data_IF_905053272595
#
_entry.id   IF_905053272595
#
_cell.length_a   1.000
_cell.length_b   1.000
_cell.length_c   1.000
_cell.angle_alpha   90.00
_cell.angle_beta   90.00
_cell.angle_gamma   90.00
#
_symmetry.space_group_name_H-M   'P 1'
#
loop_
_entity.id
_entity.type
_entity.pdbx_description
1 polymer ?
#
# COMPACT_ATOMS: atom_id res chain seq x y z
N UNK A 1 -29.33 -29.24 24.71
CA UNK A 1 -29.50 -28.20 23.96
C UNK A 1 -28.16 -27.19 24.21
N UNK A 2 -28.17 -26.55 25.41
CA UNK A 2 -27.00 -25.58 25.80
C UNK A 2 -25.14 -26.28 25.63
N UNK A 3 -25.23 -27.58 25.93
CA UNK A 3 -23.67 -28.10 24.60
C UNK A 3 -23.80 -27.90 23.35
N UNK A 4 -24.74 -28.13 22.94
CA UNK A 4 -24.86 -27.86 21.40
C UNK A 4 -24.99 -26.85 20.62
N UNK A 5 -25.07 -26.07 21.55
CA UNK A 5 -24.91 -24.03 20.85
C UNK A 5 -23.92 -23.70 20.96
N UNK A 6 -22.56 -24.22 22.61
CA UNK A 6 -21.32 -23.97 22.83
C UNK A 6 -20.41 -24.30 21.74
N UNK A 7 -20.80 -25.83 21.62
CA UNK A 7 -19.82 -26.62 20.47
C UNK A 7 -20.52 -25.86 18.79
N UNK A 8 -21.32 -25.38 18.43
CA UNK A 8 -21.03 -24.73 16.92
C UNK A 8 -20.37 -23.29 17.51
N UNK A 9 -20.59 -22.74 18.72
CA UNK A 9 -19.56 -21.50 18.54
C UNK A 9 -18.36 -21.25 18.68
N UNK A 10 -17.64 -22.78 19.33
CA UNK A 10 -16.51 -22.89 18.92
C UNK A 10 -15.69 -23.25 17.80
N UNK A 11 -16.79 -24.14 16.97
CA UNK A 11 -16.73 -24.32 15.71
C UNK A 11 -16.00 -22.95 14.92
N UNK A 12 -16.94 -22.28 14.54
CA UNK A 12 -17.31 -20.34 14.48
C UNK A 12 -15.70 -20.05 14.92
N UNK A 13 -15.64 -20.00 16.08
CA UNK A 13 -14.37 -19.17 16.63
C UNK A 13 -12.91 -19.67 16.12
N UNK A 14 -12.89 -21.00 16.04
CA UNK A 14 -11.60 -22.00 15.68
C UNK A 14 -11.32 -21.14 13.90
N UNK A 15 -12.95 -21.10 12.93
CA UNK A 15 -12.76 -20.75 12.04
C UNK A 15 -11.98 -19.55 11.75
N UNK A 16 -12.79 -18.29 12.47
CA UNK A 16 -12.26 -17.11 12.79
C UNK A 16 -10.55 -16.93 12.97
N UNK A 17 -10.07 -17.59 14.29
CA UNK A 17 -8.47 -17.70 14.44
C UNK A 17 -7.96 -18.61 13.22
N UNK A 18 -8.57 -19.41 12.13
CA UNK A 18 -7.94 -19.87 10.93
C UNK A 18 -8.18 -19.13 9.91
N UNK A 19 -8.35 -17.61 9.60
CA UNK A 19 -9.22 -16.95 9.06
C UNK A 19 -8.13 -15.72 9.20
N UNK A 20 -7.86 -15.31 10.73
CA UNK A 20 -7.01 -14.39 10.90
C UNK A 20 -5.49 -14.69 10.86
N UNK A 21 -5.21 -16.20 11.30
CA UNK A 21 -4.05 -16.42 10.61
C UNK A 21 -3.63 -16.43 9.28
N UNK A 22 -4.81 -16.78 8.17
CA UNK A 22 -4.48 -17.29 6.61
C UNK A 22 -4.26 -15.21 6.19
N UNK A 23 -5.05 -14.35 6.58
CA UNK A 23 -5.10 -12.82 6.47
C UNK A 23 -3.87 -12.07 6.88
N UNK A 24 -3.04 -12.93 8.49
CA UNK A 24 -1.68 -12.44 8.34
C UNK A 24 -0.67 -12.98 7.81
N UNK A 25 -0.20 -13.98 7.15
CA UNK A 25 0.23 -14.82 6.46
C UNK A 25 0.41 -14.51 5.16
N UNK A 26 -0.74 -13.89 4.76
CA UNK A 26 -0.76 -13.76 3.06
C UNK A 26 -0.95 -12.07 2.63
N UNK A 27 -1.66 -11.27 3.83
CA UNK A 27 -2.17 -10.53 3.31
C UNK A 27 -1.77 -9.21 4.05
N UNK A 28 -0.79 -9.37 5.42
CA UNK A 28 -0.53 -8.46 6.33
C UNK A 28 -0.48 -6.87 5.96
N UNK A 29 0.68 -6.89 5.19
CA UNK A 29 1.18 -5.87 4.17
C UNK A 29 0.28 -5.10 3.22
N UNK A 30 -0.74 -5.60 2.49
CA UNK A 30 -1.99 -5.12 1.53
C UNK A 30 -2.53 -4.73 2.74
N UNK A 31 -3.27 -5.19 3.84
CA UNK A 31 -3.91 -4.29 4.69
C UNK A 31 -3.42 -2.85 5.25
N UNK A 32 -1.80 -2.76 5.85
CA UNK A 32 -1.71 -1.72 5.90
C UNK A 32 -0.98 -0.93 4.77
N UNK A 33 -0.64 -0.91 3.30
CA UNK A 33 -1.20 -0.53 2.27
C UNK A 33 -2.41 -0.30 1.90
N UNK A 34 -3.37 -0.53 2.00
CA UNK A 34 -5.26 0.15 1.45
C UNK A 34 -5.25 1.05 2.53
N UNK A 35 -4.73 1.21 3.97
CA UNK A 35 -4.70 2.17 4.47
C UNK A 35 -4.22 3.76 4.29
N UNK A 36 -2.60 3.52 3.97
CA UNK A 36 -2.15 4.43 3.23
C UNK A 36 -2.89 4.83 2.22
N UNK A 37 -3.39 4.66 1.15
CA UNK A 37 -4.59 4.42 0.20
C UNK A 37 -5.55 5.69 0.68
N UNK A 38 -6.02 5.12 1.53
CA UNK A 38 -7.62 5.57 1.88
C UNK A 38 -7.76 5.40 3.19
N UNK A 39 -8.41 6.46 3.80
CA UNK A 39 -8.43 6.15 5.74
C UNK A 39 -9.95 7.25 5.76
N UNK A 40 -10.11 7.07 6.79
CA UNK A 40 -11.27 7.86 7.93
C UNK A 40 -10.87 8.80 8.13
N UNK A 41 -11.37 9.99 7.95
CA UNK A 41 -11.55 11.38 8.01
C UNK A 41 -13.04 11.78 8.86
N UNK A 42 -12.82 12.13 10.18
CA UNK A 42 -14.14 12.09 10.96
C UNK A 42 -14.41 13.98 10.45
N UNK A 43 -15.28 13.71 9.05
CA UNK A 43 -16.11 14.68 8.88
C UNK A 43 -17.61 14.45 8.67
N UNK A 44 -18.03 15.00 9.92
CA UNK A 44 -20.21 14.69 9.41
C UNK A 44 -20.27 15.34 8.38
N UNK A 45 -20.06 16.04 7.54
CA UNK A 45 -20.80 16.81 6.86
C UNK A 45 -20.65 15.84 5.43
N UNK A 46 -19.01 14.92 4.85
CA UNK A 46 -18.96 14.39 4.23
C UNK A 46 -19.61 13.07 4.51
N UNK A 47 -19.50 12.42 5.76
CA UNK A 47 -20.37 11.34 6.11
C UNK A 47 -21.87 11.32 5.54
N UNK A 48 -22.66 12.62 5.82
CA UNK A 48 -24.21 12.84 5.67
C UNK A 48 -24.33 12.86 4.18
N UNK A 49 -23.26 13.11 3.89
CA UNK A 49 -22.80 13.05 2.00
C UNK A 49 -22.63 11.93 1.03
N UNK A 50 -22.76 11.19 1.63
CA UNK A 50 -21.62 9.48 1.77
C UNK A 50 -23.29 8.80 1.78
N UNK A 51 -23.63 8.68 2.46
CA UNK A 51 -24.81 7.81 3.39
C UNK A 51 -26.04 7.74 2.50
N UNK A 52 -26.54 8.90 1.77
CA UNK A 52 -27.94 8.46 1.17
C UNK A 52 -27.26 8.03 -0.04
N UNK A 53 -26.09 7.96 -1.09
CA UNK A 53 -25.26 7.24 -2.34
C UNK A 53 -25.62 6.26 -2.49
N UNK A 54 -26.18 5.49 -3.68
CA UNK A 54 -26.16 4.14 -3.65
C UNK A 54 -24.83 3.21 -2.76
N UNK A 55 -24.95 2.35 -2.00
CA UNK A 55 -24.24 1.74 -1.31
C UNK A 55 -22.53 2.62 -0.20
N UNK A 56 -23.28 4.07 -0.41
CA UNK A 56 -22.50 4.83 0.36
C UNK A 56 -22.58 4.51 2.17
N UNK A 57 -23.55 3.59 2.73
CA UNK A 57 -22.88 3.17 3.86
C UNK A 57 -21.43 2.05 3.90
N UNK A 58 -21.63 1.29 2.92
CA UNK A 58 -20.85 -0.19 2.88
C UNK A 58 -19.34 1.02 2.68
N UNK A 59 -19.05 1.94 2.06
CA UNK A 59 -17.93 3.04 1.63
C UNK A 59 -17.41 3.87 2.92
N UNK A 60 -18.29 3.65 3.75
CA UNK A 60 -18.50 4.65 5.12
C UNK A 60 -17.96 3.71 6.32
N UNK A 61 -18.29 2.41 6.12
CA UNK A 61 -18.19 1.49 6.96
C UNK A 61 -16.56 0.94 6.90
N UNK A 62 -16.09 0.64 5.03
CA UNK A 62 -15.38 0.74 5.01
C UNK A 62 -14.18 1.37 5.56
N UNK A 63 -14.10 2.91 4.69
CA UNK A 63 -13.22 3.82 5.53
C UNK A 63 -13.05 3.77 6.75
N UNK A 64 -13.64 3.68 7.59
CA UNK A 64 -14.00 3.40 9.15
C UNK A 64 -12.97 2.08 9.97
N UNK A 65 -13.42 1.28 9.15
CA UNK A 65 -12.74 -0.25 9.24
C UNK A 65 -11.08 0.15 9.35
N UNK A 66 -11.09 0.49 8.28
CA UNK A 66 -9.59 1.02 7.39
C UNK A 66 -8.61 1.64 8.25
N UNK A 67 -9.37 2.49 9.03
CA UNK A 67 -8.26 3.29 10.07
C UNK A 67 -7.35 2.33 10.97
N UNK A 68 -7.72 1.23 11.19
CA UNK A 68 -7.59 0.56 12.61
C UNK A 68 -5.87 -0.50 11.48
N UNK A 69 -6.15 0.09 10.22
CA UNK A 69 -4.97 -1.23 9.61
C UNK A 69 -3.40 -0.63 9.92
N UNK A 70 -4.10 0.87 10.10
CA UNK A 70 -2.89 1.22 10.40
C UNK A 70 -2.27 0.70 12.04
N UNK A 71 -2.66 0.33 12.79
CA UNK A 71 -2.49 -0.20 13.70
C UNK A 71 -2.28 -1.49 13.96
N UNK A 72 -2.28 -2.44 12.65
CA UNK A 72 -1.76 -3.72 12.24
C UNK A 72 -3.18 -4.73 12.32
N UNK A 73 -4.25 -4.44 12.79
CA UNK A 73 -5.46 -4.61 13.26
C UNK A 73 -5.77 -5.80 11.93
N UNK A 74 -5.50 -5.17 10.72
CA UNK A 74 -6.16 -5.42 9.56
C UNK A 74 -6.68 -7.00 9.01
N UNK A 75 -5.56 -7.97 9.97
CA UNK A 75 -5.86 -9.16 9.79
C UNK A 75 -6.70 -10.16 10.78
N UNK A 76 -7.40 -8.87 11.55
CA UNK A 76 -8.32 -9.40 12.95
C UNK A 76 -9.68 -8.91 11.95
N UNK A 77 -9.66 -7.84 11.78
CA UNK A 77 -10.97 -7.50 11.00
C UNK A 77 -11.39 -8.19 9.60
N UNK A 78 -10.40 -8.30 8.73
CA UNK A 78 -10.82 -9.16 8.03
C UNK A 78 -11.10 -10.67 8.18
N UNK A 79 -10.39 -10.92 9.22
CA UNK A 79 -10.64 -12.14 8.95
C UNK A 79 -12.47 -12.52 9.95
N UNK A 80 -12.64 -11.64 10.77
CA UNK A 80 -14.25 -11.66 11.22
C UNK A 80 -14.92 -11.35 9.93
N UNK A 81 -14.51 -10.41 8.88
CA UNK A 81 -15.69 -10.56 7.94
C UNK A 81 -15.35 -11.74 6.94
N UNK A 82 -14.65 -12.38 6.87
CA UNK A 82 -14.33 -13.24 6.20
C UNK A 82 -15.64 -14.80 6.83
N UNK A 83 -15.39 -14.15 8.44
CA UNK A 83 -16.06 -15.54 9.08
C UNK A 83 -17.42 -15.49 8.94
N UNK A 84 -17.69 -13.98 9.06
CA UNK A 84 -19.50 -13.43 8.92
C UNK A 84 -19.53 -14.05 7.70
N UNK A 85 -18.95 -14.14 6.47
CA UNK A 85 -19.31 -14.69 5.15
C UNK A 85 -19.77 -16.12 5.36
N UNK A 86 -18.70 -16.71 5.41
CA UNK A 86 -18.59 -18.28 5.65
C UNK A 86 -20.29 -18.77 6.42
N UNK A 87 -20.46 -17.49 7.72
CA UNK A 87 -21.49 -18.25 8.64
C UNK A 87 -22.92 -17.97 7.95
N UNK A 88 -22.42 -16.51 7.22
CA UNK A 88 -24.06 -16.14 6.23
C UNK A 88 -24.32 -17.26 5.46
N UNK A 89 -23.61 -17.44 4.69
CA UNK A 89 -23.68 -18.79 3.52
C UNK A 89 -24.39 -20.24 4.27
N UNK A 90 -23.76 -20.04 5.16
CA UNK A 90 -24.14 -21.45 6.03
C UNK A 90 -25.56 -21.62 6.62
N UNK A 91 -26.11 -20.55 6.50
CA UNK A 91 -27.51 -19.87 6.83
C UNK A 91 -28.39 -20.33 5.71
N UNK A 92 -27.91 -21.04 4.49
CA UNK A 92 -28.62 -20.75 3.00
C UNK A 92 -29.22 -22.17 2.88
N UNK A 93 -28.62 -22.98 3.28
CA UNK A 93 -29.18 -25.09 3.42
C UNK A 93 -29.18 -25.49 5.08
N UNK A 94 -30.10 -25.50 5.52
CA UNK A 94 -30.06 -25.88 7.18
C UNK A 94 -29.60 -26.83 7.16
N UNK A 95 -29.15 -28.26 6.34
CA UNK A 95 -28.55 -29.40 6.46
C UNK A 95 -27.70 -29.25 5.67
N UNK A 96 -27.05 -28.38 4.63
CA UNK A 96 -26.15 -28.00 4.06
C UNK A 96 -24.70 -28.30 4.41
N UNK A 97 -23.62 -28.54 3.95
CA UNK A 97 -22.31 -28.47 4.74
C UNK A 97 -21.91 -26.61 4.68
N UNK A 98 -21.42 -26.84 6.35
CA UNK A 98 -21.41 -25.32 7.01
C UNK A 98 -20.10 -24.92 6.49
N UNK A 99 -18.92 -25.78 6.36
CA UNK A 99 -17.48 -25.58 5.98
C UNK A 99 -17.62 -25.25 4.66
N UNK A 100 -18.12 -25.39 3.86
CA UNK A 100 -18.02 -25.10 2.57
C UNK A 100 -18.37 -23.49 1.95
N UNK A 101 -18.36 -22.53 3.17
CA UNK A 101 -18.84 -21.61 3.13
C UNK A 101 -17.16 -20.59 3.33
N UNK A 102 -16.38 -21.58 3.72
CA UNK A 102 -15.00 -21.06 3.80
C UNK A 102 -13.92 -20.59 2.28
N UNK A 103 -15.04 -21.73 1.47
CA UNK A 103 -14.13 -21.42 -0.01
C UNK A 103 -14.73 -19.65 -0.39
N UNK A 104 -16.16 -19.48 -0.37
CA UNK A 104 -16.40 -18.25 -0.68
C UNK A 104 -15.80 -16.97 0.15
N UNK A 105 -15.75 -17.23 1.19
CA UNK A 105 -14.93 -16.30 2.09
C UNK A 105 -13.45 -15.92 1.47
N UNK A 106 -12.29 -17.39 1.61
CA UNK A 106 -11.26 -16.92 0.90
C UNK A 106 -11.07 -16.42 -0.79
N UNK A 107 -12.40 -16.56 -1.25
CA UNK A 107 -12.51 -16.30 -2.80
C UNK A 107 -12.56 -14.52 -2.55
N UNK A 108 -12.71 -14.12 -1.75
CA UNK A 108 -13.58 -12.59 -1.00
C UNK A 108 -12.10 -11.77 -0.83
N UNK A 109 -11.39 -12.76 0.31
CA UNK A 109 -9.50 -12.39 0.22
C UNK A 109 -9.04 -12.22 -0.68
N UNK A 110 -9.00 -13.30 -1.81
CA UNK A 110 -8.50 -13.25 -3.26
C UNK A 110 -8.33 -12.33 -3.83
N UNK A 111 -10.13 -12.22 -4.05
CA UNK A 111 -10.15 -10.30 -5.25
C UNK A 111 -9.62 -9.58 -4.56
N UNK A 112 -9.86 -8.96 -3.20
CA UNK A 112 -9.07 -7.92 -2.49
C UNK A 112 -7.42 -7.82 -2.84
N UNK A 113 -6.90 -9.13 -2.65
CA UNK A 113 -5.17 -8.82 -2.73
C UNK A 113 -4.80 -8.97 -3.63
N UNK A 114 -5.52 -9.42 -5.17
CA UNK A 114 -5.24 -9.33 -6.11
C UNK A 114 -4.78 -7.96 -6.83
N UNK A 115 -5.42 -6.88 -6.61
CA UNK A 115 -5.04 -5.73 -7.28
C UNK A 115 -5.59 -4.42 -6.24
N UNK A 116 -4.90 -3.65 -6.06
CA UNK A 116 -5.04 -2.55 -5.30
C UNK A 116 -6.30 -1.70 -5.54
N UNK A 117 -6.73 -1.82 -6.85
CA UNK A 117 -7.77 -1.06 -7.47
C UNK A 117 -8.95 -1.50 -6.91
N UNK A 118 -9.10 -2.72 -6.07
CA UNK A 118 -10.38 -3.46 -5.59
C UNK A 118 -10.32 -2.89 -3.88
N UNK A 119 -11.55 -2.31 -3.68
CA UNK A 119 -12.05 -2.09 -2.70
C UNK A 119 -12.24 -2.01 -1.85
N UNK A 120 -11.79 -2.09 0.00
CA UNK A 120 -12.13 -2.93 1.01
C UNK A 120 -13.84 -2.59 1.34
N UNK A 121 -14.57 -1.92 0.76
CA UNK A 121 -15.97 -1.51 0.80
C UNK A 121 -16.91 -2.63 -0.49
N UNK A 122 -16.30 -3.23 -1.15
CA UNK A 122 -16.64 -4.44 -2.01
C UNK A 122 -16.94 -5.42 -1.32
N UNK A 123 -16.18 -5.83 -0.32
CA UNK A 123 -16.27 -7.25 0.91
C UNK A 123 -16.91 -6.46 1.49
N UNK A 124 -17.59 -5.54 2.08
CA UNK A 124 -18.52 -5.62 3.19
C UNK A 124 -19.66 -5.08 2.28
N UNK A 125 -19.84 -5.31 1.19
CA UNK A 125 -21.18 -5.04 0.42
C UNK A 125 -21.51 -6.27 0.41
N UNK A 126 -20.66 -7.25 -0.60
CA UNK A 126 -20.64 -8.89 -0.25
C UNK A 126 -21.30 -9.34 1.35
N UNK A 127 -20.51 -9.46 1.82
CA UNK A 127 -21.10 -9.56 3.36
C UNK A 127 -22.38 -9.28 3.70
N UNK A 128 -22.53 -8.00 3.12
CA UNK A 128 -24.07 -8.03 3.50
C UNK A 128 -25.39 -8.89 2.57
N UNK A 129 -24.69 -8.86 1.16
CA UNK A 129 -26.00 -9.43 0.52
C UNK A 129 -25.37 -10.74 0.45
N UNK A 130 -24.60 -11.65 1.78
CA UNK A 130 -24.56 -12.81 1.64
C UNK A 130 -25.52 -13.09 2.76
N UNK A 131 -25.72 -11.82 3.81
CA UNK A 131 -27.14 -12.17 5.18
C UNK A 131 -28.05 -11.53 4.05
N UNK A 132 -28.65 -11.00 3.60
CA UNK A 132 -29.59 -10.87 3.06
C UNK A 132 -30.23 -11.82 2.16
N UNK A 133 -29.36 -12.67 1.36
CA UNK A 133 -29.66 -13.37 0.65
C UNK A 133 -30.16 -14.60 1.44
N UNK A 134 -29.39 -14.91 2.86
CA UNK A 134 -30.25 -15.91 4.00
C UNK A 134 -31.20 -15.62 4.64
N UNK A 135 -32.11 -13.91 4.32
CA UNK A 135 -32.89 -13.68 4.74
C UNK A 135 -34.00 -13.63 3.40
N UNK A 136 -33.88 -13.73 2.46
CA UNK A 136 -34.49 -13.89 1.08
C UNK A 136 -35.09 -15.39 1.37
N UNK A 137 -33.87 -16.24 1.21
CA UNK A 137 -33.95 -18.35 1.69
C UNK A 137 -35.26 -18.50 2.92
N UNK A 138 -35.14 -17.64 3.62
CA UNK A 138 -35.55 -18.05 5.49
C UNK A 138 -36.93 -17.60 5.74
N UNK A 139 -37.04 -16.04 5.47
CA UNK A 139 -38.18 -15.46 6.24
C UNK A 139 -39.13 -15.88 5.44
N UNK A 140 -40.32 -14.20 5.54
CA UNK A 140 -41.33 -14.48 5.57
C UNK A 140 -41.67 -13.10 3.93
N UNK A 141 -42.00 -13.05 3.34
CA UNK A 141 -42.49 -12.73 1.73
C UNK A 141 -42.15 -11.17 1.49
N UNK A 142 -43.32 -10.33 2.58
CA UNK A 142 -42.18 -8.75 2.90
C UNK A 142 -40.36 -9.04 3.58
N UNK A 143 -40.36 -9.78 4.08
CA UNK A 143 -39.08 -9.55 4.31
C UNK A 143 -38.04 -9.63 2.94
N UNK A 144 -38.50 -10.49 2.03
CA UNK A 144 -37.72 -11.07 1.12
C UNK A 144 -38.19 -10.02 0.18
N UNK A 145 -38.59 -9.19 0.26
CA UNK A 145 -39.02 -8.24 -1.03
C UNK A 145 -37.98 -6.83 -0.84
N UNK A 146 -37.82 -6.59 0.81
CA UNK A 146 -37.01 -5.61 1.56
C UNK A 146 -35.56 -6.14 0.75
N UNK A 147 -35.15 -7.51 1.32
CA UNK A 147 -34.09 -7.53 1.08
C UNK A 147 -33.77 -7.70 -0.27
N UNK A 148 -34.39 -7.98 -1.41
CA UNK A 148 -34.31 -7.84 -2.89
C UNK A 148 -33.82 -6.39 -3.15
N UNK A 149 -34.99 -6.02 -3.04
CA UNK A 149 -34.70 -4.00 -2.94
C UNK A 149 -33.11 -3.72 -2.40
N UNK A 150 -32.62 -4.21 -1.32
CA UNK A 150 -31.26 -3.63 -0.76
C UNK A 150 -30.31 -4.06 -1.11
N UNK A 151 -30.12 -5.69 -1.78
CA UNK A 151 -29.43 -5.71 -2.84
C UNK A 151 -29.09 -4.88 -4.10
N UNK A 152 -30.26 -4.87 -4.54
CA UNK A 152 -30.22 -3.92 -6.13
C UNK A 152 -29.44 -2.38 -5.60
N UNK A 153 -29.86 -2.18 -4.72
CA UNK A 153 -29.63 -0.99 -3.53
C UNK A 153 -27.82 -0.75 -3.47
N UNK A 154 -27.04 -1.77 -2.88
CA UNK A 154 -26.03 -1.91 -2.82
C UNK A 154 -25.01 -2.34 -3.50
N UNK A 155 -25.38 -2.96 -4.38
CA UNK A 155 -24.37 -3.69 -5.61
C UNK A 155 -23.69 -2.39 -6.65
N UNK A 156 -23.00 -1.89 -6.24
CA UNK A 156 -22.68 -1.06 -7.37
C UNK A 156 -21.71 -0.47 -7.83
N UNK A 157 -20.83 -0.24 -8.95
CA UNK A 157 -19.22 -0.32 -9.48
C UNK A 157 -18.74 0.69 -8.23
N UNK A 158 -18.56 1.26 -8.11
CA UNK A 158 -18.22 2.42 -6.92
C UNK A 158 -17.91 1.64 -5.49
N UNK A 159 -18.33 1.14 -5.59
CA UNK A 159 -18.22 -0.13 -4.31
C UNK A 159 -17.01 -1.22 -4.12
N UNK A 160 -17.26 -1.53 -5.11
CA UNK A 160 -16.49 -2.39 -5.93
C UNK A 160 -14.60 -2.05 -6.15
N UNK A 161 -14.69 -1.43 -6.75
CA UNK A 161 -13.42 -0.96 -7.75
C UNK A 161 -13.57 0.48 -7.71
N UNK A 162 -12.40 1.16 -7.60
CA UNK A 162 -11.91 2.58 -7.56
C UNK A 162 -12.11 3.21 -9.04
N UNK A 163 -12.82 4.54 -9.02
CA UNK A 163 -13.28 5.24 -10.23
C UNK A 163 -11.90 5.13 -11.45
N UNK A 164 -12.53 5.08 -12.72
CA UNK A 164 -11.52 5.38 -14.00
C UNK A 164 -10.84 3.55 -13.88
N UNK A 165 -11.30 2.16 -13.17
CA UNK A 165 -10.64 1.17 -13.91
C UNK A 165 -11.60 0.36 -14.30
N UNK A 166 -11.56 -0.27 -14.94
CA UNK A 166 -12.08 -1.48 -15.42
C UNK A 166 -12.82 -3.05 -15.05
N UNK A 167 -13.61 -3.00 -14.89
CA UNK A 167 -14.10 -4.23 -14.31
C UNK A 167 -13.68 -5.68 -15.17
N UNK A 168 -12.82 -5.99 -14.37
CA UNK A 168 -12.11 -7.65 -14.71
C UNK A 168 -13.15 -8.59 -13.71
N UNK A 169 -13.36 -9.88 -14.79
CA UNK A 169 -13.89 -10.71 -13.96
C UNK A 169 -13.52 -11.50 -12.62
N UNK A 170 -12.22 -11.23 -12.05
CA UNK A 170 -11.78 -11.36 -10.84
C UNK A 170 -12.58 -10.49 -9.44
N UNK A 171 -13.42 -9.34 -10.09
CA UNK A 171 -14.66 -9.07 -8.97
C UNK A 171 -15.27 -9.84 -9.20
N UNK A 172 -15.82 -10.60 -9.69
CA UNK A 172 -17.22 -11.59 -9.54
C UNK A 172 -16.59 -13.32 -8.83
N UNK A 173 -15.42 -13.18 -8.97
CA UNK A 173 -14.77 -14.46 -8.08
C UNK A 173 -15.79 -14.72 -6.35
N UNK A 174 -15.74 -14.03 -5.79
CA UNK A 174 -16.37 -14.15 -4.61
C UNK A 174 -18.44 -14.43 -5.07
N UNK A 175 -18.78 -14.01 -6.06
CA UNK A 175 -20.05 -13.80 -6.56
C UNK A 175 -20.62 -14.77 -7.07
N UNK A 176 -19.27 -15.59 -7.96
CA UNK A 176 -19.43 -17.12 -8.55
C UNK A 176 -19.22 -18.25 -7.78
N UNK A 177 -18.52 -18.35 -6.77
CA UNK A 177 -17.92 -19.07 -5.72
C UNK A 177 -19.08 -19.13 -5.20
N UNK A 178 -19.90 -17.99 -4.48
CA UNK A 178 -21.27 -18.20 -3.58
C UNK A 178 -22.20 -19.22 -4.23
N UNK A 179 -22.53 -18.86 -5.22
CA UNK A 179 -23.32 -19.63 -6.06
C UNK A 179 -22.84 -20.97 -6.71
N UNK A 180 -21.57 -21.12 -7.06
CA UNK A 180 -21.52 -22.75 -6.84
C UNK A 180 -21.08 -23.40 -5.09
N UNK A 181 -21.14 -22.61 -4.63
CA UNK A 181 -20.63 -23.62 -2.92
C UNK A 181 -22.14 -23.53 -2.23
N UNK A 182 -23.40 -22.77 -2.75
CA UNK A 182 -25.10 -22.66 -2.68
C UNK A 182 -24.91 -23.58 -3.15
N UNK A 183 -24.66 -24.29 -4.09
CA UNK A 183 -25.21 -25.78 -5.35
C UNK A 183 -24.23 -26.85 -4.81
N UNK A 184 -23.36 -26.92 -4.48
CA UNK A 184 -22.03 -27.68 -3.45
C UNK A 184 -23.26 -28.23 -1.76
N UNK A 185 -23.85 -27.13 -1.23
CA UNK A 185 -24.56 -26.85 0.28
C UNK A 185 -25.76 -27.87 -0.23
N UNK A 186 -26.11 -27.86 -1.12
CA UNK A 186 -27.70 -28.50 -1.64
C UNK A 186 -27.06 -29.74 -1.95
N UNK A 187 -26.54 -30.46 -3.25
CA UNK A 187 -25.75 -31.33 -3.21
C UNK A 187 -25.39 -32.07 -2.10
N UNK A 188 -24.44 -31.65 -1.15
CA UNK A 188 -24.64 -32.10 0.24
C UNK A 188 -25.38 -32.57 0.80
N UNK A 189 -26.72 -32.15 0.90
CA UNK A 189 -28.02 -32.97 1.54
C UNK A 189 -28.19 -34.05 1.06
N UNK A 190 -28.29 -33.90 -0.58
CA UNK A 190 -28.80 -35.02 -1.28
C UNK A 190 -27.50 -36.35 -0.85
N UNK A 191 -26.50 -35.71 -0.69
CA UNK A 191 -25.19 -37.09 -0.43
C UNK A 191 -25.06 -37.40 0.91
N UNK A 192 -25.77 -36.47 1.60
CA UNK A 192 -25.91 -37.08 3.29
C UNK A 192 -26.17 -38.22 3.51
N UNK A 193 -27.67 -38.59 2.62
CA UNK A 193 -27.96 -39.89 2.53
C UNK A 193 -27.39 -41.07 2.30
N UNK A 194 -26.54 -40.82 1.63
CA UNK A 194 -25.55 -41.64 0.61
C UNK A 194 -24.05 -42.13 1.52
N UNK A 195 -23.36 -41.09 2.22
CA UNK A 195 -22.04 -40.66 2.23
C UNK A 195 -22.18 -41.17 3.80
N UNK A 196 -23.06 -40.70 4.36
CA UNK A 196 -23.62 -40.83 6.09
C UNK A 196 -22.19 -39.84 6.71
N UNK A 197 -21.58 -40.43 7.64
CA UNK A 197 -20.51 -39.44 8.49
C UNK A 197 -19.53 -39.52 7.56
N UNK A 198 -19.12 -39.91 6.59
CA UNK A 198 -17.84 -39.29 5.32
C UNK A 198 -17.97 -38.07 4.74
N UNK A 199 -19.49 -37.18 4.90
CA UNK A 199 -19.74 -36.49 3.93
C UNK A 199 -18.81 -35.26 4.33
N UNK A 200 -18.83 -35.45 5.77
CA UNK A 200 -18.07 -34.17 6.57
C UNK A 200 -16.46 -33.69 6.02
N UNK A 201 -15.97 -35.48 6.01
CA UNK A 201 -14.41 -35.79 6.08
C UNK A 201 -14.25 -34.85 3.94
N UNK A 202 -15.15 -35.42 3.36
CA UNK A 202 -15.08 -35.14 1.93
C UNK A 202 -15.62 -33.27 1.84
N UNK A 203 -16.18 -32.81 2.49
CA UNK A 203 -16.50 -31.29 2.59
C UNK A 203 -14.77 -30.86 2.83
N UNK A 204 -14.23 -31.40 4.13
CA UNK A 204 -12.95 -30.64 4.42
C UNK A 204 -12.06 -31.00 3.24
N UNK A 205 -12.16 -31.91 2.51
CA UNK A 205 -11.23 -31.92 1.26
C UNK A 205 -11.34 -30.96 0.49
N UNK A 206 -12.83 -31.35 0.26
CA UNK A 206 -12.81 -30.18 -1.18
C UNK A 206 -12.54 -28.66 -0.44
N UNK A 207 -12.94 -28.76 0.71
CA UNK A 207 -12.36 -26.83 1.06
C UNK A 207 -11.11 -26.39 1.07
N UNK A 208 -10.35 -27.52 1.42
CA UNK A 208 -8.85 -27.42 1.38
C UNK A 208 -8.51 -27.52 0.33
N UNK A 209 -8.76 -28.39 -0.94
CA UNK A 209 -8.78 -28.45 -2.21
C UNK A 209 -8.45 -26.69 -2.68
N UNK A 210 -9.44 -26.09 -2.85
CA UNK A 210 -10.16 -25.21 -3.45
C UNK A 210 -9.75 -23.87 -3.00
N UNK A 211 -8.97 -24.48 -1.54
CA UNK A 211 -8.21 -22.96 -0.73
C UNK A 211 -6.78 -22.69 -1.50
N UNK A 212 -6.40 -24.34 -1.38
CA UNK A 212 -4.69 -24.49 -1.84
C UNK A 212 -5.16 -24.12 -3.71
N UNK A 213 -5.87 -24.37 -4.38
CA UNK A 213 -6.06 -24.06 -5.72
C UNK A 213 -6.43 -22.18 -5.83
N UNK A 214 -7.18 -21.83 -4.91
CA UNK A 214 -7.24 -20.70 -5.07
C UNK A 214 -5.85 -19.48 -5.16
N UNK A 215 -4.83 -20.20 -3.64
CA UNK A 215 -3.72 -19.36 -3.22
C UNK A 215 -2.58 -19.72 -4.65
N UNK A 216 -2.80 -21.00 -5.38
CA UNK A 216 -2.05 -21.89 -6.75
C UNK A 216 -2.21 -20.61 -7.92
N UNK A 217 -3.63 -20.24 -7.80
CA UNK A 217 -4.06 -19.05 -9.34
C UNK A 217 -4.02 -17.84 -8.64
N UNK A 218 -4.42 -17.13 -8.01
CA UNK A 218 -4.87 -15.86 -7.61
C UNK A 218 -3.69 -15.01 -6.82
N UNK A 219 -2.69 -15.74 -5.91
CA UNK A 219 -2.30 -15.15 -4.51
C UNK A 219 -0.81 -14.67 -5.54
N UNK A 220 -0.50 -13.43 -5.55
CA UNK A 220 0.69 -13.20 -5.92
C UNK A 220 1.58 -12.41 -4.75
N UNK A 221 2.60 -13.34 -4.77
CA UNK A 221 3.75 -13.41 -3.90
C UNK A 221 4.69 -12.02 -4.03
N UNK A 222 4.92 -11.74 -4.96
CA UNK A 222 5.70 -10.88 -5.77
C UNK A 222 4.88 -9.63 -5.39
N UNK A 223 4.08 -9.48 -5.57
CA UNK A 223 3.70 -7.74 -5.01
C UNK A 223 3.11 -7.87 -3.34
N UNK A 224 2.77 -8.79 -2.76
CA UNK A 224 2.67 -9.13 -1.12
C UNK A 224 4.31 -8.91 -0.97
N UNK A 225 5.42 -9.29 -1.42
CA UNK A 225 6.96 -8.98 -1.06
C UNK A 225 7.33 -7.37 -0.97
N UNK A 226 6.62 -7.21 -2.30
CA UNK A 226 6.63 -5.49 -2.46
C UNK A 226 5.74 -4.48 -1.56
N UNK A 227 4.53 -4.85 -1.42
CA UNK A 227 3.47 -3.89 -0.06
C UNK A 227 5.03 -4.11 0.99
N UNK A 228 5.68 -4.80 1.67
CA UNK A 228 6.14 -5.61 2.73
C UNK A 228 7.39 -4.34 2.67
N UNK A 229 8.25 -4.50 1.50
CA UNK A 229 8.97 -3.39 1.22
C UNK A 229 8.88 -1.70 1.54
N UNK A 230 7.59 -1.56 0.78
CA UNK A 230 6.87 -0.36 1.06
C UNK A 230 7.06 0.01 2.89
N UNK A 231 6.56 -1.16 3.08
CA UNK A 231 5.92 -0.85 4.49
C UNK A 231 7.42 -0.89 5.58
N UNK A 232 8.83 -1.41 5.16
CA UNK A 232 10.06 -1.12 5.61
C UNK A 232 10.35 0.37 5.23
N UNK A 233 10.40 1.10 3.72
CA UNK A 233 10.53 2.45 3.49
C UNK A 233 9.39 3.10 4.39
N UNK A 234 7.83 3.23 4.27
CA UNK A 234 7.57 3.97 5.20
C UNK A 234 8.12 4.16 6.41
N UNK A 235 8.42 3.24 7.30
CA UNK A 235 9.12 3.06 8.49
C UNK A 235 10.55 3.35 8.87
N UNK A 236 10.81 3.84 7.63
CA UNK A 236 12.54 3.97 7.51
C UNK A 236 13.52 3.11 7.85
N UNK A 237 12.90 1.68 7.63
CA UNK A 237 13.64 0.37 8.53
C UNK A 237 14.59 0.14 7.65
N UNK A 238 15.61 0.97 6.99
CA UNK A 238 16.61 0.88 6.12
C UNK A 238 17.41 -0.47 6.24
N UNK A 239 17.86 -1.01 7.06
CA UNK A 239 18.54 -2.57 7.04
C UNK A 239 17.68 -2.89 6.62
N UNK A 240 16.72 -3.12 7.36
CA UNK A 240 15.39 -4.28 6.57
C UNK A 240 15.51 -4.45 4.92
N UNK A 241 16.03 -3.52 4.43
CA UNK A 241 15.84 -3.24 2.64
C UNK A 241 16.79 -3.68 2.29
N UNK A 242 18.17 -3.04 2.80
CA UNK A 242 19.38 -3.53 2.58
C UNK A 242 19.76 -5.29 2.63
N UNK A 243 19.33 -5.82 3.92
CA UNK A 243 19.62 -7.08 3.96
C UNK A 243 18.94 -8.15 3.30
N UNK A 244 18.01 -7.38 2.55
CA UNK A 244 16.93 -8.21 1.39
C UNK A 244 17.33 -8.45 -0.09
N UNK A 245 18.63 -7.42 -0.14
CA UNK A 245 19.00 -7.49 -1.31
C UNK A 245 19.40 -8.65 -2.19
N UNK A 246 19.39 -9.53 -1.08
CA UNK A 246 19.89 -11.18 -1.80
C UNK A 246 18.45 -11.95 -2.37
N UNK A 247 17.39 -11.24 -1.51
CA UNK A 247 15.95 -12.13 -1.62
C UNK A 247 15.54 -12.68 -2.83
N UNK A 248 14.76 -13.79 -3.14
CA UNK A 248 13.99 -13.87 -4.22
C UNK A 248 13.15 -13.27 -4.68
N UNK A 249 12.91 -11.99 -4.18
CA UNK A 249 11.72 -11.28 -4.36
C UNK A 249 12.62 -10.14 -5.12
N UNK A 250 13.80 -9.56 -4.30
CA UNK A 250 14.66 -8.35 -5.06
C UNK A 250 15.69 -9.04 -6.24
N UNK A 251 15.95 -10.16 -6.45
CA UNK A 251 16.51 -10.36 -7.53
C UNK A 251 15.50 -9.84 -9.16
N UNK A 252 16.13 -8.77 -9.56
CA UNK A 252 15.83 -8.59 -10.91
C UNK A 252 14.81 -7.64 -11.16
N UNK A 253 14.68 -6.78 -9.95
CA UNK A 253 13.37 -6.52 -9.59
C UNK A 253 13.87 -4.83 -9.71
N UNK A 254 13.51 -3.89 -10.34
CA UNK A 254 14.55 -2.48 -10.38
C UNK A 254 13.34 -1.67 -9.61
N UNK A 255 12.23 -2.14 -9.28
CA UNK A 255 11.96 -0.96 -7.98
C UNK A 255 11.98 -1.51 -6.46
N UNK A 256 12.70 -2.48 -6.66
CA UNK A 256 13.35 -3.20 -5.23
C UNK A 256 14.80 -2.05 -4.88
N UNK A 257 15.79 -2.45 -6.27
CA UNK A 257 16.64 -1.38 -6.27
C UNK A 257 16.77 0.21 -6.11
N UNK A 258 15.54 0.57 -6.59
CA UNK A 258 15.58 1.97 -5.91
C UNK A 258 14.94 2.06 -4.92
N UNK A 259 14.40 1.22 -3.92
CA UNK A 259 14.16 1.55 -2.68
C UNK A 259 15.59 0.70 -1.85
N UNK A 260 16.29 0.05 -2.06
CA UNK A 260 17.50 -0.20 -1.63
C UNK A 260 18.78 0.91 -2.31
N UNK A 261 18.70 1.58 -2.72
CA UNK A 261 19.47 2.67 -3.29
C UNK A 261 18.94 4.08 -2.38
N UNK A 262 17.72 4.13 -2.31
CA UNK A 262 17.28 5.33 -1.46
C UNK A 262 17.27 4.76 0.16
N UNK A 263 17.72 3.44 0.54
CA UNK A 263 17.70 2.99 1.60
C UNK A 263 19.92 2.94 2.17
N UNK A 264 20.34 3.26 1.34
CA UNK A 264 21.33 3.09 1.18
C UNK A 264 22.11 5.12 1.41
N UNK A 265 21.47 5.29 0.32
CA UNK A 265 21.35 7.38 0.63
C UNK A 265 20.93 7.34 2.03
N UNK A 266 19.93 7.25 2.33
CA UNK A 266 19.62 7.57 3.86
C UNK A 266 20.46 7.27 4.66
N UNK A 267 21.31 6.02 4.73
CA UNK A 267 22.50 5.87 5.43
C UNK A 267 23.55 6.73 5.47
N UNK A 268 23.80 7.39 4.64
CA UNK A 268 25.15 7.91 3.96
C UNK A 268 26.15 6.96 3.40
N UNK A 269 25.43 5.59 3.01
CA UNK A 269 26.53 4.36 2.57
C UNK A 269 25.96 3.99 1.12
N UNK A 270 25.64 4.95 0.16
CA UNK A 270 25.28 4.61 -1.50
C UNK A 270 26.22 4.96 -2.22
N UNK A 271 27.46 5.95 -1.81
CA UNK A 271 28.41 6.08 -2.75
C UNK A 271 29.23 4.99 -2.48
N UNK A 272 29.42 3.78 -0.78
CA UNK A 272 29.67 3.29 -0.56
C UNK A 272 29.61 1.73 -1.00
N UNK A 273 28.42 1.54 -1.05
CA UNK A 273 28.14 0.03 -1.55
C UNK A 273 27.37 0.38 -2.84
N UNK A 274 27.57 1.35 -3.54
CA UNK A 274 26.81 1.42 -5.51
C UNK A 274 26.95 0.05 -6.04
N UNK A 275 27.97 -0.15 -6.04
CA UNK A 275 29.08 -0.76 -6.83
C UNK A 275 29.18 -2.48 -6.11
N UNK A 276 28.49 -2.75 -4.56
CA UNK A 276 28.69 -4.61 -4.51
C UNK A 276 26.83 -4.86 -5.01
N UNK A 277 26.38 -3.82 -5.35
CA UNK A 277 24.84 -4.74 -6.16
C UNK A 277 24.80 -3.83 -7.38
N UNK A 278 23.95 -5.03 -8.04
CA UNK A 278 23.44 -4.87 -9.26
C UNK A 278 22.29 -3.50 -9.71
N UNK A 279 23.04 -2.84 -10.92
CA UNK A 279 22.18 -1.83 -11.19
C UNK A 279 21.93 -1.86 -12.40
N UNK A 280 20.55 -1.88 -12.69
CA UNK A 280 19.84 -2.11 -14.06
C UNK A 280 19.81 -0.86 -14.80
N UNK A 281 20.52 -0.57 -14.87
CA UNK A 281 21.06 1.34 -15.64
C UNK A 281 19.95 2.03 -14.89
N UNK A 282 19.67 3.08 -15.48
CA UNK A 282 19.26 4.56 -15.21
C UNK A 282 18.12 4.40 -13.71
N UNK A 283 17.42 3.56 -14.42
CA UNK A 283 15.80 3.12 -14.03
C UNK A 283 15.78 2.50 -12.58
N UNK A 284 17.55 1.49 -12.10
CA UNK A 284 17.64 1.32 -11.06
C UNK A 284 18.35 2.98 -9.62
N UNK A 285 18.22 3.93 -10.11
CA UNK A 285 18.46 5.06 -9.65
C UNK A 285 17.25 5.84 -9.80
N UNK A 286 17.01 6.55 -11.12
CA UNK A 286 15.45 6.94 -11.32
C UNK A 286 14.62 6.48 -12.11
N UNK A 287 13.29 5.83 -12.20
CA UNK A 287 12.60 5.59 -13.29
C UNK A 287 11.83 6.48 -13.90
N UNK A 288 11.63 6.45 -15.06
CA UNK A 288 10.54 6.98 -15.96
C UNK A 288 9.00 6.84 -15.91
N UNK A 289 9.08 5.72 -15.37
CA UNK A 289 8.20 4.58 -15.79
C UNK A 289 7.00 4.71 -14.58
N UNK A 290 6.40 6.04 -14.41
CA UNK A 290 5.00 6.70 -13.90
C UNK A 290 3.81 5.42 -13.96
N UNK A 291 3.75 4.30 -14.67
CA UNK A 291 2.96 3.51 -15.58
C UNK A 291 1.75 3.39 -14.28
N UNK A 292 2.44 3.40 -12.65
CA UNK A 292 1.30 3.11 -11.53
C UNK A 292 1.31 4.14 -10.25
N UNK A 293 0.41 4.10 -9.70
CA UNK A 293 0.45 4.81 -8.57
C UNK A 293 1.48 4.22 -7.59
N UNK A 294 1.48 3.57 -7.61
CA UNK A 294 2.74 2.67 -6.62
C UNK A 294 3.68 2.97 -6.57
N UNK A 295 4.34 3.49 -8.17
CA UNK A 295 5.68 3.63 -8.41
C UNK A 295 5.75 5.27 -8.27
N UNK A 296 4.75 6.34 -8.46
CA UNK A 296 4.05 7.47 -8.25
C UNK A 296 4.88 7.43 -6.67
N UNK A 297 4.52 7.28 -5.96
CA UNK A 297 4.08 7.12 -4.26
C UNK A 297 6.04 6.65 -4.12
N UNK A 298 6.32 5.66 -4.74
CA UNK A 298 7.98 5.24 -4.39
C UNK A 298 8.85 6.73 -4.90
N UNK A 299 8.93 7.10 -5.99
CA UNK A 299 9.13 8.49 -6.70
C UNK A 299 9.63 9.29 -5.72
N UNK A 300 8.29 9.69 -5.15
CA UNK A 300 7.74 10.78 -3.79
C UNK A 300 8.82 10.92 -3.34
N UNK A 301 9.25 9.44 -2.56
CA UNK A 301 10.44 9.50 -1.23
C UNK A 301 11.37 9.47 -2.16
N UNK A 302 11.82 8.80 -3.10
CA UNK A 302 13.36 8.86 -3.44
C UNK A 302 13.81 10.34 -3.84
N UNK A 303 13.45 10.50 -4.87
CA UNK A 303 13.24 12.32 -4.72
C UNK A 303 13.27 13.03 -3.60
N UNK A 304 12.38 12.62 -2.42
CA UNK A 304 12.61 13.28 -1.18
C UNK A 304 13.74 13.17 -0.20
N UNK A 305 14.51 11.30 -0.74
CA UNK A 305 15.99 11.01 0.01
C UNK A 305 17.49 11.68 -1.10
N UNK A 306 16.79 11.71 -1.84
CA UNK A 306 17.76 12.62 -3.26
C UNK A 306 18.16 14.23 -2.69
N UNK A 307 17.45 14.39 -1.94
CA UNK A 307 17.04 16.11 -1.63
C UNK A 307 16.15 16.86 -2.92
N UNK A 308 15.64 15.99 -3.26
CA UNK A 308 14.95 17.11 -4.62
C UNK A 308 13.11 17.21 -4.17
N UNK A 309 13.33 17.84 -2.72
CA UNK A 309 11.96 18.65 -2.17
C UNK A 309 10.63 18.70 -3.31
N UNK A 310 11.42 19.59 -4.36
CA UNK A 310 9.82 19.85 -5.11
C UNK A 310 9.39 19.07 -6.16
N UNK A 311 9.98 18.27 -6.66
CA UNK A 311 9.59 16.76 -7.10
C UNK A 311 9.03 15.95 -6.34
N UNK A 312 9.47 15.66 -4.95
CA UNK A 312 8.90 14.94 -4.06
C UNK A 312 7.70 15.82 -3.70
N UNK A 313 7.52 16.76 -3.90
CA UNK A 313 6.13 17.25 -3.45
C UNK A 313 4.99 17.10 -4.73
N UNK A 314 5.75 17.67 -6.05
CA UNK A 314 5.10 17.20 -7.50
C UNK A 314 4.16 15.57 -7.22
N UNK A 315 4.63 14.95 -7.09
CA UNK A 315 4.76 13.61 -7.15
C UNK A 315 3.44 13.06 -6.15
N UNK A 316 3.73 13.82 -4.83
CA UNK A 316 2.67 13.78 -4.06
C UNK A 316 1.41 14.58 -4.09
N UNK A 317 1.31 15.08 -4.95
CA UNK A 317 0.10 16.15 -5.44
C UNK A 317 -0.57 15.72 -6.43
N UNK A 318 0.67 15.35 -7.48
CA UNK A 318 -0.53 14.35 -8.70
C UNK A 318 -0.84 13.03 -7.99
N UNK A 319 -0.45 12.81 -6.85
CA UNK A 319 -0.82 10.97 -6.69
C UNK A 319 -2.26 11.21 -5.76
N UNK A 320 -2.10 12.36 -4.97
CA UNK A 320 -2.85 12.43 -4.08
C UNK A 320 -4.50 13.36 -4.95
N UNK A 321 -4.45 13.59 -6.30
CA UNK A 321 -5.38 13.94 -7.29
C UNK A 321 -5.77 12.65 -7.65
N UNK A 322 -5.04 11.77 -7.85
CA UNK A 322 -5.53 10.04 -8.62
C UNK A 322 -5.89 9.30 -7.21
N UNK A 323 -6.05 9.79 -6.19
CA UNK A 323 -7.00 9.08 -5.02
C UNK A 323 -7.46 9.58 -4.28
N UNK A 324 -8.42 10.72 -5.01
CA UNK A 324 -9.90 11.27 -4.47
C UNK A 324 -9.46 12.12 -3.14
N UNK A 325 -7.89 13.03 -3.20
CA UNK A 325 -7.86 13.73 -1.63
C UNK A 325 -7.82 12.64 -0.57
N UNK A 326 -7.75 11.53 -0.37
CA UNK A 326 -7.98 10.80 0.43
C UNK A 326 -6.84 10.20 1.78
N UNK A 327 -5.28 9.59 0.50
CA UNK A 327 -4.11 9.50 1.38
C UNK A 327 -4.09 10.31 1.90
N UNK A 328 -3.50 9.80 3.39
CA UNK A 328 -2.82 10.35 4.86
C UNK A 328 -1.22 10.56 4.45
N UNK A 329 -1.10 9.54 4.11
CA UNK A 329 0.70 9.46 3.62
C UNK A 329 0.77 10.89 2.46
N UNK A 330 0.33 10.76 1.89
CA UNK A 330 0.17 11.96 0.67
C UNK A 330 0.12 13.22 1.55
N UNK A 331 -0.54 13.10 2.27
CA UNK A 331 -1.06 14.77 3.09
C UNK A 331 0.18 14.84 3.90
N UNK A 332 1.10 13.84 4.61
CA UNK A 332 1.88 14.06 5.28
C UNK A 332 3.34 14.83 4.59
N UNK A 333 3.78 14.39 3.28
CA UNK A 333 4.74 14.66 2.98
C UNK A 333 4.38 15.90 2.25
N UNK A 334 2.61 16.51 2.33
CA UNK A 334 2.49 17.83 1.25
C UNK A 334 2.69 18.70 2.40
N UNK A 335 2.53 18.43 3.60
CA UNK A 335 2.69 18.96 4.63
C UNK A 335 3.96 19.24 4.90
N UNK A 336 5.05 18.30 4.97
CA UNK A 336 6.24 18.66 5.22
C UNK A 336 6.81 19.20 4.24
N UNK A 337 6.92 19.01 3.09
CA UNK A 337 7.60 19.72 1.76
C UNK A 337 6.96 21.30 1.83
N UNK A 338 5.38 21.34 2.21
CA UNK A 338 5.16 23.22 2.37
C UNK A 338 5.87 23.97 3.43
N UNK A 339 5.89 22.85 4.12
CA UNK A 339 6.59 23.78 5.52
C UNK A 339 8.39 23.71 5.23
N UNK A 340 9.28 23.16 4.27
CA UNK A 340 10.23 23.36 3.81
C UNK A 340 10.34 24.44 2.81
N UNK A 341 9.33 24.54 1.98
CA UNK A 341 9.11 26.01 0.86
C UNK A 341 8.70 26.98 1.74
N UNK A 342 7.64 26.86 2.93
CA UNK A 342 7.37 27.86 3.49
C UNK A 342 6.05 28.73 3.13
N UNK A 343 5.54 27.54 2.25
CA UNK A 343 3.87 28.00 2.29
C UNK A 343 3.53 27.21 3.13
N UNK A 344 3.09 27.84 4.84
CA UNK A 344 2.70 27.75 5.54
C UNK A 344 1.25 27.53 5.74
N UNK A 345 0.61 28.42 4.85
CA UNK A 345 -0.76 28.73 4.79
C UNK A 345 -1.85 27.50 4.00
N UNK A 346 -0.88 26.92 3.34
CA UNK A 346 -1.32 25.16 2.32
C UNK A 346 -0.99 24.51 2.91
N UNK A 347 0.06 24.59 3.88
CA UNK A 347 0.36 23.30 4.99
C UNK A 347 -0.74 23.44 6.07
N UNK A 348 -0.90 24.50 6.66
CA UNK A 348 -1.92 24.39 7.38
C UNK A 348 -3.20 23.57 6.74
N UNK A 349 -3.62 24.02 6.02
CA UNK A 349 -4.99 22.97 5.10
C UNK A 349 -4.55 21.60 4.97
N UNK A 350 -3.83 21.19 4.59
CA UNK A 350 -3.58 20.12 5.02
C UNK A 350 -3.56 19.33 6.26
N UNK A 351 -2.45 20.01 7.36
CA UNK A 351 -2.79 19.13 8.55
C UNK A 351 -4.03 19.54 8.98
N UNK A 352 -5.24 20.70 8.98
CA UNK A 352 -6.45 20.60 9.68
C UNK A 352 -6.97 19.13 9.27
N UNK A 353 -6.69 18.35 7.99
CA UNK A 353 -7.22 17.60 7.23
C UNK A 353 -7.30 16.29 8.15
N UNK A 354 -5.68 16.38 8.29
CA UNK A 354 -4.78 15.25 9.19
C UNK A 354 -5.42 14.57 10.57
N UNK A 355 -5.57 15.84 11.13
CA UNK A 355 -6.17 16.16 12.75
C UNK A 355 -7.70 15.86 12.47
N UNK A 356 -7.95 15.57 11.46
CA UNK A 356 -9.07 14.86 11.39
C UNK A 356 -9.22 12.90 11.48
N UNK A 357 -8.08 12.53 11.46
CA UNK A 357 -7.90 11.53 11.50
C UNK A 357 -8.08 10.68 12.72
N UNK A 358 -8.03 9.70 13.13
CA UNK A 358 -7.67 8.63 14.10
C UNK A 358 -5.93 8.45 14.47
N UNK A 359 -5.08 8.22 13.25
CA UNK A 359 -3.72 7.65 13.45
C UNK A 359 -2.76 8.84 13.52
N UNK A 360 -3.20 9.98 12.46
CA UNK A 360 -2.39 10.70 11.97
C UNK A 360 -2.59 12.22 12.63
N UNK A 361 -3.45 12.28 13.59
CA UNK A 361 -3.86 13.52 14.20
C UNK A 361 -2.71 14.21 15.32
N UNK A 362 -2.31 13.15 15.87
CA UNK A 362 -0.89 13.77 17.15
C UNK A 362 0.05 14.16 15.84
N UNK A 363 0.38 13.45 15.23
CA UNK A 363 1.35 13.67 13.87
C UNK A 363 1.17 15.00 13.61
N UNK A 364 -0.42 15.46 13.20
CA UNK A 364 -0.33 16.48 12.22
C UNK A 364 -0.15 17.56 13.77
N UNK A 365 -1.00 17.43 14.74
CA UNK A 365 -0.42 18.79 15.66
C UNK A 365 1.03 19.02 15.85
N UNK A 366 1.98 18.10 16.00
CA UNK A 366 2.60 18.29 16.17
C UNK A 366 3.63 19.38 15.05
N UNK A 367 3.03 18.70 13.80
CA UNK A 367 3.38 19.78 12.97
C UNK A 367 3.15 21.67 12.58
N UNK A 368 2.21 21.71 13.89
CA UNK A 368 1.80 23.18 14.47
C UNK A 368 3.07 24.08 14.41
N UNK A 369 4.16 23.28 15.77
CA UNK A 369 4.88 24.19 16.02
C UNK A 369 5.80 25.18 14.67
N UNK A 370 5.59 24.56 13.39
CA UNK A 370 6.83 24.62 12.38
C UNK A 370 5.81 25.67 11.52
N UNK A 371 4.84 25.81 11.74
CA UNK A 371 3.89 27.17 10.92
C UNK A 371 4.14 28.10 10.91
N UNK A 372 4.33 29.60 10.59
CA UNK A 372 4.80 30.57 10.61
C UNK A 372 6.32 31.21 11.14
N UNK A 373 6.97 30.06 11.19
CA UNK A 373 7.97 30.03 12.44
C UNK A 373 9.30 29.93 12.08
N UNK A 374 9.88 29.79 11.01
CA UNK A 374 11.43 30.17 10.23
C UNK A 374 12.49 29.31 10.90
N UNK A 375 12.44 30.12 12.23
CA UNK A 375 13.46 29.50 13.18
C UNK A 375 13.00 28.04 13.98
N UNK A 376 11.83 27.40 13.79
CA UNK A 376 11.63 26.41 14.32
C UNK A 376 12.15 25.35 13.28
N UNK A 377 12.04 25.94 12.23
CA UNK A 377 12.12 24.93 10.70
C UNK A 377 12.99 24.82 10.64
N UNK A 378 14.22 25.77 10.31
CA UNK A 378 15.63 25.96 10.32
C UNK A 378 16.40 24.78 11.23
N UNK A 379 16.01 24.90 13.01
CA UNK A 379 16.39 24.64 13.67
C UNK A 379 16.50 22.92 13.90
N UNK A 380 14.98 22.06 12.88
CA UNK A 380 14.45 20.93 12.71
C UNK A 380 15.87 20.28 11.84
N UNK A 381 16.19 19.24 12.47
CA UNK A 381 17.41 18.55 11.89
C UNK A 381 17.03 18.00 9.96
N UNK A 382 15.87 17.55 9.59
CA UNK A 382 15.08 16.93 8.70
C UNK A 382 14.70 17.90 7.80
N UNK A 383 13.91 18.87 8.24
CA UNK A 383 12.96 19.89 7.53
C UNK A 383 14.29 21.09 7.03
N UNK A 384 14.79 21.22 8.56
CA UNK A 384 16.05 22.54 8.07
C UNK A 384 16.78 21.79 7.18
N UNK A 385 17.25 20.70 7.16
CA UNK A 385 18.38 20.53 6.05
C UNK A 385 17.67 20.46 4.83
N UNK A 386 16.35 19.96 4.63
CA UNK A 386 15.65 20.21 3.30
C UNK A 386 15.53 21.05 2.91
N UNK A 387 15.37 22.11 3.36
CA UNK A 387 14.64 23.41 2.81
C UNK A 387 16.12 24.59 2.32
N UNK A 388 17.15 23.66 3.06
CA UNK A 388 18.64 24.15 2.34
C UNK A 388 18.38 23.74 0.88
N UNK A 389 18.09 22.35 0.86
CA UNK A 389 18.14 21.64 -0.69
C UNK A 389 17.38 22.70 -1.51
N UNK A 390 16.65 23.30 -1.39
CA UNK A 390 15.39 24.43 -2.01
C UNK A 390 16.61 25.51 -2.39
N UNK A 391 16.60 25.40 -4.10
CA UNK A 391 17.42 26.39 -4.86
C UNK A 391 17.05 27.32 -5.33
N UNK A 392 17.28 28.57 -5.13
CA UNK A 392 16.46 29.79 -5.38
C UNK A 392 16.25 30.06 -6.83
N UNK A 393 16.97 29.38 -7.88
CA UNK A 393 17.00 29.73 -9.17
C UNK A 393 15.38 29.11 -9.66
N UNK A 394 14.67 30.10 -10.29
CA UNK A 394 13.08 30.07 -11.31
C UNK A 394 13.74 29.13 -12.35
N UNK A 395 13.71 28.03 -12.47
CA UNK A 395 14.09 26.84 -13.47
C UNK A 395 12.91 26.18 -13.29
N UNK A 396 12.74 25.64 -15.32
CA UNK A 396 11.75 24.40 -15.23
C UNK A 396 12.58 23.23 -14.42
N UNK A 397 11.83 22.34 -14.18
CA UNK A 397 12.53 21.14 -13.61
C UNK A 397 13.09 20.28 -15.15
N UNK A 398 14.27 19.84 -14.90
CA UNK A 398 14.77 19.04 -15.73
C UNK A 398 15.33 19.99 -16.97
N UNK A 399 15.11 21.07 -16.83
CA UNK A 399 15.84 22.23 -17.93
C UNK A 399 17.79 22.03 -17.65
N UNK A 400 17.93 21.53 -18.87
CA UNK A 400 19.71 21.26 -18.73
C UNK A 400 19.82 19.69 -18.08
N UNK A 401 18.83 19.06 -18.02
CA UNK A 401 18.79 17.74 -17.15
C UNK A 401 18.48 17.69 -16.03
N UNK A 402 18.18 16.30 -15.51
CA UNK A 402 18.28 16.13 -14.10
C UNK A 402 19.46 16.06 -13.23
N UNK A 403 20.26 15.45 -13.52
CA UNK A 403 21.85 16.26 -13.24
C UNK A 403 21.68 17.12 -12.34
N UNK A 404 21.95 18.34 -13.57
CA UNK A 404 21.68 19.44 -13.33
C UNK A 404 21.38 20.22 -12.08
N UNK A 405 20.09 19.79 -12.06
CA UNK A 405 18.89 20.30 -10.78
C UNK A 405 19.63 19.27 -9.89
N UNK A 406 19.96 18.30 -9.90
CA UNK A 406 20.84 17.86 -8.41
C UNK A 406 22.32 18.33 -8.41
N UNK A 407 23.18 18.62 -9.41
CA UNK A 407 23.60 19.86 -8.72
C UNK A 407 23.99 21.10 -8.35
N UNK A 408 22.78 21.42 -8.91
CA UNK A 408 22.13 22.89 -8.56
C UNK A 408 21.76 22.91 -6.75
N UNK A 409 21.15 21.27 -6.34
CA UNK A 409 21.17 21.03 -4.88
C UNK A 409 22.42 21.13 -3.92
N UNK A 410 23.12 19.87 -5.11
CA UNK A 410 24.69 20.03 -4.33
C UNK A 410 25.44 21.58 -3.98
N UNK A 411 25.33 22.43 -4.79
CA UNK A 411 25.89 23.96 -4.62
C UNK A 411 25.10 24.57 -3.55
N UNK A 412 23.40 24.59 -3.38
CA UNK A 412 23.06 24.99 -2.72
C UNK A 412 23.01 24.54 -1.05
N UNK A 413 22.94 23.11 -0.95
CA UNK A 413 23.39 22.08 0.01
C UNK A 413 24.50 21.56 0.32
N UNK A 414 25.52 21.67 0.42
CA UNK A 414 26.89 20.80 0.45
C UNK A 414 26.82 19.80 1.88
N UNK A 415 26.17 19.90 2.94
CA UNK A 415 25.71 19.50 3.76
C UNK A 415 24.69 18.09 3.42
N UNK A 416 23.76 17.64 2.53
CA UNK A 416 23.22 17.09 1.99
C UNK A 416 23.96 16.02 1.19
N UNK A 417 24.90 15.17 1.74
CA UNK A 417 25.93 14.12 1.49
C UNK A 417 24.81 12.83 0.38
N UNK A 418 23.62 12.98 0.45
CA UNK A 418 22.44 12.09 0.30
C UNK A 418 22.46 12.73 -1.68
N UNK A 419 22.43 13.97 -1.76
CA UNK A 419 22.02 14.29 -3.41
C UNK A 419 23.50 14.49 -3.82
N UNK A 420 25.01 13.99 -3.90
CA UNK A 420 26.35 14.14 -4.18
C UNK A 420 26.50 13.03 -4.68
N UNK A 421 25.97 11.85 -3.47
CA UNK A 421 26.00 10.39 -3.88
C UNK A 421 24.85 9.89 -4.69
N UNK A 422 23.77 9.92 -5.24
CA UNK A 422 23.02 9.90 -6.21
C UNK A 422 23.59 10.76 -7.57
N UNK A 423 23.99 11.78 -7.45
CA UNK A 423 24.45 12.78 -8.94
C UNK A 423 26.12 11.75 -9.13
N UNK A 424 26.55 11.34 -8.21
CA UNK A 424 28.29 10.44 -8.75
C UNK A 424 27.28 9.14 -9.03
N UNK A 425 26.06 8.63 -8.12
CA UNK A 425 25.91 7.11 -8.89
C UNK A 425 25.51 6.93 -9.93
N UNK A 426 24.66 8.32 -10.48
CA UNK A 426 23.82 8.81 -11.54
C UNK A 426 24.79 8.09 -12.91
N UNK A 427 26.01 9.22 -12.82
CA UNK A 427 27.04 9.39 -13.46
C UNK A 427 27.44 8.28 -13.66
N UNK A 428 27.90 7.30 -12.66
CA UNK A 428 28.46 5.97 -12.80
C UNK A 428 27.66 5.02 -13.60
N UNK A 429 26.52 4.92 -13.42
CA UNK A 429 25.46 4.21 -14.17
C UNK A 429 24.96 4.45 -15.69
N UNK A 430 25.05 5.90 -16.08
CA UNK A 430 25.01 5.89 -17.32
C UNK A 430 26.38 6.09 -18.12
N UNK A 431 27.22 6.09 -17.39
CA UNK A 431 28.85 5.58 -18.20
C UNK A 431 29.23 7.07 -18.65
N UNK A 432 28.78 7.84 -17.83
CA UNK A 432 29.04 9.75 -17.86
C UNK A 432 30.35 10.20 -17.34
N UNK A 433 31.32 9.35 -17.80
CA UNK A 433 32.72 9.91 -17.62
C UNK A 433 33.48 10.93 -17.50
N UNK A 434 33.10 11.49 -17.93
CA UNK A 434 33.57 13.02 -18.24
C UNK A 434 33.42 13.60 -16.53
N UNK A 435 31.89 13.58 -17.14
CA UNK A 435 31.10 14.67 -15.68
C UNK A 435 31.50 14.11 -14.19
N UNK A 436 31.48 12.53 -14.33
CA UNK A 436 31.96 12.35 -12.92
C UNK A 436 33.33 12.62 -12.73
N UNK A 437 34.53 12.40 -13.17
CA UNK A 437 35.78 12.96 -12.68
C UNK A 437 35.62 14.05 -12.44
N UNK A 438 35.28 15.10 -12.97
CA UNK A 438 34.85 16.76 -12.86
C UNK A 438 34.00 16.85 -11.85
N UNK A 439 33.31 16.14 -11.17
CA UNK A 439 32.37 16.28 -9.96
C UNK A 439 33.35 15.72 -8.76
N UNK A 440 34.25 14.28 -8.86
CA UNK A 440 35.12 13.97 -7.92
C UNK A 440 36.13 15.23 -7.97
N UNK A 441 36.79 15.58 -8.85
CA UNK A 441 38.20 16.50 -9.14
C UNK A 441 37.05 17.97 -8.05
N UNK A 442 35.88 18.64 -8.21
CA UNK A 442 34.96 19.69 -7.29
C UNK A 442 35.18 19.42 -5.92
N UNK A 443 34.82 18.02 -5.82
CA UNK A 443 34.03 17.65 -4.28
C UNK A 443 34.99 16.96 -3.29
N UNK A 444 36.39 16.35 -3.94
CA UNK A 444 37.01 15.51 -3.24
C UNK A 444 37.98 16.37 -2.50
N UNK A 445 37.66 16.19 -0.90
CA UNK A 445 38.62 16.70 0.07
C UNK A 445 38.18 17.93 0.41
N UNK A 446 37.22 18.05 0.38
CA UNK A 446 35.47 19.53 0.68
C UNK A 446 35.41 18.63 1.67
N UNK A 447 34.51 19.46 2.41
CA UNK A 447 33.12 19.02 3.86
C UNK A 447 32.35 18.07 3.10
N UNK A 448 31.90 18.25 2.19
CA UNK A 448 30.64 17.76 1.38
C UNK A 448 30.93 16.29 0.82
N UNK A 449 32.22 16.14 0.78
CA UNK A 449 32.94 14.98 0.75
C UNK A 449 34.75 14.80 0.84
N UNK A 450 34.53 14.68 2.45
CA UNK A 450 36.20 14.47 3.22
C UNK A 450 36.75 13.31 2.80
N UNK A 451 36.00 12.13 2.24
CA UNK A 451 36.94 10.87 2.15
C UNK A 451 36.01 10.64 0.99
N UNK A 452 36.65 9.93 -0.38
CA UNK A 452 36.26 9.15 -1.69
C UNK A 452 35.92 7.80 -1.28
N UNK A 453 33.94 7.84 -1.80
CA UNK A 453 33.41 6.21 -1.23
C UNK A 453 34.09 5.49 -2.33
N UNK A 454 33.90 4.07 -1.54
CA UNK A 454 34.67 2.73 -2.26
C UNK A 454 34.55 2.77 -3.60
N UNK A 455 32.96 2.76 -3.89
CA UNK A 455 32.45 2.07 -5.27
C UNK A 455 33.00 3.75 -6.19
N UNK A 456 33.19 4.93 -5.56
CA UNK A 456 33.36 6.21 -6.34
C UNK A 456 34.68 6.01 -6.41
N UNK A 457 35.87 5.96 -5.78
CA UNK A 457 37.44 5.37 -5.97
C UNK A 457 37.40 4.25 -7.36
N UNK A 458 37.17 3.22 -6.88
CA UNK A 458 36.33 2.27 -8.00
C UNK A 458 36.19 2.83 -9.39
N UNK A 459 35.39 3.70 -9.33
CA UNK A 459 34.82 4.07 -10.53
C UNK A 459 35.86 4.71 -11.11
N UNK A 460 36.68 5.86 -10.40
CA UNK A 460 37.29 6.89 -10.88
C UNK A 460 38.66 6.25 -11.11
N UNK A 461 38.78 5.02 -10.79
CA UNK A 461 40.52 4.19 -11.15
C UNK A 461 40.11 3.24 -12.90
N UNK A 462 38.81 3.01 -13.04
CA UNK A 462 38.48 2.48 -13.96
C UNK A 462 37.83 3.24 -15.70
N UNK A 463 37.44 4.52 -14.52
CA UNK A 463 36.97 5.90 -15.80
C UNK A 463 38.30 6.37 -15.97
N UNK A 464 39.36 6.76 -15.20
CA UNK A 464 40.62 7.47 -15.22
C UNK A 464 41.77 6.63 -16.10
N UNK A 465 41.38 5.09 -16.70
CA UNK A 465 42.58 4.05 -17.54
C UNK A 465 41.86 4.58 -19.00
N UNK A 466 40.72 4.96 -18.99
CA UNK A 466 39.96 5.02 -20.56
C UNK A 466 39.04 6.24 -20.42
N UNK A 467 39.78 8.23 -20.25
CA UNK A 467 39.26 8.65 -20.36
C UNK A 467 39.24 9.01 -22.21
N UNK A 468 37.64 9.40 -22.54
CA UNK A 468 37.10 9.84 -23.50
C UNK A 468 37.86 9.72 -24.86
#
# INVERSE_FOLDING_TARGET
MKQLIKSKQVIWFGICILFVCICHSAAAYHFYYMEQWNTFYWDADAVCQALPKPGGLALVMADFLAQFFYYGAGPIVYGILMTLVAYAQSLWVKEGGRSLGCITAVAMLMTLTSNMAYLFAGSICFMVVMFLVAVVLRCRMWLKFIAVVLIVLLVRKNCLVREGTELRLMVFLPWLTAVVVGLLQVASVYLQKFLGKYVVLAQMVIVVGAVVTFFLTCYQPKEEYMKKIYYYVRNQQWDEIINRSNSRGAKDNVTFQLCRNMALAEKGELGEKLLMFDQQGMNSIMTSDFKTLQVSMLMMDVYYAMGYVNMSQLCAFESQECMDNKSPYLWQRLVDTNIENGAYAVAEKYIKLLERTLAYRDWAKDRRRFLYNDKAVRADKVLGLKRKCIFSDDKLMGNGGFDNDLASIVKACPEHRATLEYLGSMYIVANQRSEFLSLMKQYKGTKTMPHIPASFAKAMEVFGKNPE
#
